data_IF_082520765259
#
_entry.id   IF_082520765259
#
_cell.length_a   1.000
_cell.length_b   1.000
_cell.length_c   1.000
_cell.angle_alpha   90.00
_cell.angle_beta   90.00
_cell.angle_gamma   90.00
#
_symmetry.space_group_name_H-M   'P 1'
#
loop_
_entity.id
_entity.type
_entity.pdbx_description
1 polymer ?
#
# COMPACT_ATOMS: atom_id res chain seq x y z
N UNK A 1 -23.72 -12.04 -16.50
CA UNK A 1 -22.69 -11.45 -15.72
C UNK A 1 -21.00 -11.41 -15.67
N UNK A 2 -20.77 -10.53 -15.32
CA UNK A 2 -19.22 -9.91 -15.44
C UNK A 2 -18.54 -11.08 -14.70
N UNK A 3 -17.82 -11.56 -14.65
CA UNK A 3 -16.41 -12.70 -14.06
C UNK A 3 -15.64 -11.29 -13.91
N UNK A 4 -15.00 -10.86 -12.24
CA UNK A 4 -14.49 -10.32 -11.82
C UNK A 4 -13.30 -11.37 -12.16
N UNK A 5 -12.23 -10.65 -12.75
CA UNK A 5 -10.74 -11.38 -12.61
C UNK A 5 -10.23 -11.62 -11.45
N UNK A 6 -9.28 -12.83 -11.44
CA UNK A 6 -8.67 -13.37 -9.91
C UNK A 6 -8.00 -12.17 -10.03
N UNK A 7 -7.52 -11.22 -10.89
CA UNK A 7 -6.52 -10.30 -10.50
C UNK A 7 -7.22 -8.75 -9.45
N UNK A 8 -8.08 -8.93 -9.72
CA UNK A 8 -9.31 -7.75 -9.27
C UNK A 8 -10.07 -7.85 -7.64
N UNK A 9 -9.94 -9.39 -8.12
CA UNK A 9 -10.27 -9.95 -6.60
C UNK A 9 -9.49 -9.91 -5.25
N UNK A 10 -8.28 -10.34 -6.25
CA UNK A 10 -7.13 -10.25 -5.17
C UNK A 10 -6.76 -8.69 -4.90
N UNK A 11 -6.70 -7.63 -5.44
CA UNK A 11 -6.72 -6.59 -5.33
C UNK A 11 -7.58 -5.88 -4.34
N UNK A 12 -9.03 -6.17 -4.59
CA UNK A 12 -10.45 -5.40 -3.55
C UNK A 12 -9.25 -6.45 -2.23
N UNK A 13 -9.30 -7.79 -2.41
CA UNK A 13 -8.73 -8.18 -0.94
C UNK A 13 -7.68 -7.74 -0.12
N UNK A 14 -6.81 -6.97 -0.89
CA UNK A 14 -5.55 -6.16 -0.51
C UNK A 14 -6.34 -4.27 -0.15
N UNK A 15 -6.79 -4.03 -1.03
CA UNK A 15 -7.81 -3.03 -0.29
C UNK A 15 -8.80 -3.11 1.01
N UNK A 16 -9.19 -4.03 1.19
CA UNK A 16 -9.81 -4.59 2.43
C UNK A 16 -9.13 -4.84 3.76
N UNK A 17 -7.66 -5.44 3.16
CA UNK A 17 -6.82 -5.42 4.37
C UNK A 17 -5.94 -3.93 4.98
N UNK A 18 -5.97 -3.33 3.77
CA UNK A 18 -5.70 -1.77 4.25
C UNK A 18 -6.39 -0.93 4.62
N UNK A 19 -7.74 -1.47 4.28
CA UNK A 19 -9.00 -0.52 5.26
C UNK A 19 -9.05 -0.54 6.51
N UNK A 20 -8.38 -2.11 6.66
CA UNK A 20 -8.75 -2.02 8.34
C UNK A 20 -6.85 -2.03 9.37
N UNK A 21 -5.97 -1.83 8.17
CA UNK A 21 -5.31 -0.86 8.93
C UNK A 21 -5.18 0.42 8.83
N UNK A 22 -5.96 1.21 8.07
CA UNK A 22 -5.87 2.95 8.31
C UNK A 22 -7.40 2.76 8.95
N UNK A 23 -8.06 1.83 9.46
CA UNK A 23 -9.51 2.55 10.08
C UNK A 23 -8.89 3.17 11.46
N UNK A 24 -9.44 4.66 11.05
CA UNK A 24 -9.29 5.57 12.07
C UNK A 24 -9.94 5.62 13.94
N UNK A 25 -10.67 4.19 13.77
CA UNK A 25 -11.81 3.85 15.08
C UNK A 25 -10.74 3.23 15.95
N UNK A 26 -10.55 2.04 15.03
CA UNK A 26 -10.15 0.69 15.07
C UNK A 26 -8.97 0.04 14.01
N UNK A 27 -7.48 -0.06 14.08
CA UNK A 27 -6.76 0.17 12.99
C UNK A 27 -6.48 -1.36 13.87
N UNK A 28 -6.02 -2.01 12.84
CA UNK A 28 -4.87 -3.38 13.09
C UNK A 28 -3.65 -3.18 13.05
N UNK A 29 -2.85 -3.81 13.72
CA UNK A 29 -0.96 -2.89 14.09
C UNK A 29 -0.37 -4.02 12.92
N UNK A 30 -0.78 -4.74 12.12
CA UNK A 30 -0.23 -6.08 11.31
C UNK A 30 -0.63 -5.98 10.00
N UNK A 31 0.03 -6.34 9.02
CA UNK A 31 -0.28 -6.42 7.28
C UNK A 31 0.17 -8.09 6.74
N UNK A 32 -0.05 -8.61 5.65
CA UNK A 32 0.13 -9.93 5.29
C UNK A 32 0.37 -9.49 4.26
N UNK A 33 1.98 -9.37 4.00
CA UNK A 33 2.53 -9.50 2.17
C UNK A 33 2.98 -11.44 1.98
N UNK A 34 2.56 -11.44 0.53
CA UNK A 34 2.96 -12.99 0.86
C UNK A 34 2.76 -14.20 1.42
N UNK A 35 1.78 -14.27 2.71
CA UNK A 35 1.70 -15.14 3.74
C UNK A 35 2.52 -14.70 5.13
N UNK A 36 3.36 -14.19 4.96
CA UNK A 36 4.29 -13.13 5.99
C UNK A 36 3.45 -11.93 6.60
N UNK A 37 2.91 -12.12 7.74
CA UNK A 37 2.74 -11.09 8.82
C UNK A 37 3.47 -10.15 9.62
N UNK A 38 3.69 -8.86 8.85
CA UNK A 38 4.54 -7.79 9.56
C UNK A 38 3.77 -7.11 10.42
N UNK A 39 4.58 -6.56 11.48
CA UNK A 39 3.97 -5.94 12.70
C UNK A 39 4.22 -4.18 12.28
N UNK A 40 3.63 -3.23 12.48
CA UNK A 40 3.35 -2.08 12.85
C UNK A 40 4.22 -1.75 13.64
N UNK A 41 5.46 -0.79 13.38
CA UNK A 41 6.31 -0.10 14.37
C UNK A 41 5.58 0.96 14.99
N UNK A 42 5.90 1.51 15.89
CA UNK A 42 5.59 2.67 16.95
C UNK A 42 5.29 4.02 15.96
N UNK A 43 6.10 4.06 15.37
CA UNK A 43 6.69 5.34 14.31
C UNK A 43 5.23 5.50 13.40
N UNK A 44 4.31 6.49 13.72
CA UNK A 44 2.86 6.64 12.62
C UNK A 44 3.48 8.42 12.49
N UNK A 45 2.73 8.86 11.51
CA UNK A 45 2.43 9.98 11.28
C UNK A 45 1.24 10.98 12.38
N UNK A 46 1.82 11.55 12.46
CA UNK A 46 0.21 12.27 13.52
C UNK A 46 -1.12 11.73 12.97
N UNK A 47 -1.26 12.24 12.02
CA UNK A 47 -2.89 11.90 11.28
C UNK A 47 -3.17 9.94 10.45
N UNK A 48 -2.23 9.50 10.96
CA UNK A 48 -2.32 7.93 10.76
C UNK A 48 -2.35 7.55 9.56
N UNK A 49 -2.08 8.52 8.67
CA UNK A 49 -1.94 8.19 6.64
C UNK A 49 -0.68 7.43 6.44
N UNK A 50 0.34 7.62 7.50
CA UNK A 50 1.80 6.77 7.24
C UNK A 50 1.57 5.86 8.10
N UNK A 51 1.88 4.49 7.55
CA UNK A 51 2.17 3.22 8.71
C UNK A 51 3.59 2.49 8.10
N UNK A 52 4.39 2.59 9.14
CA UNK A 52 5.73 1.50 9.43
C UNK A 52 5.36 0.40 9.52
N UNK A 53 6.16 -0.63 8.69
CA UNK A 53 6.03 -1.55 9.23
C UNK A 53 7.57 -2.46 9.10
N UNK A 54 8.02 -3.54 9.82
CA UNK A 54 9.24 -4.18 9.79
C UNK A 54 9.01 -5.01 8.46
N UNK A 55 10.01 -5.05 7.63
CA UNK A 55 9.97 -5.90 6.73
C UNK A 55 11.50 -6.96 6.64
N UNK A 56 11.98 -6.76 7.23
CA UNK A 56 13.37 -7.45 7.46
C UNK A 56 12.84 -8.86 6.57
N UNK A 57 11.86 -9.30 6.65
CA UNK A 57 11.53 -10.46 6.31
C UNK A 57 10.94 -10.86 5.03
N UNK A 58 10.65 -9.60 4.22
CA UNK A 58 10.39 -9.70 2.67
C UNK A 58 11.36 -9.17 1.98
N UNK A 59 11.96 -10.24 0.73
CA UNK A 59 12.15 -9.76 -0.44
C UNK A 59 11.79 -8.47 -1.31
N UNK A 60 12.61 -7.66 -1.58
CA UNK A 60 11.84 -6.67 -2.57
C UNK A 60 11.07 -6.65 -3.60
N UNK A 61 11.25 -8.30 -4.34
CA UNK A 61 10.41 -9.20 -4.98
C UNK A 61 8.62 -9.21 -5.07
N UNK A 62 8.65 -9.58 -3.23
CA UNK A 62 7.50 -9.77 -2.71
C UNK A 62 7.06 -8.46 -2.18
N UNK A 63 7.68 -7.76 -2.01
CA UNK A 63 7.38 -5.96 -1.78
C UNK A 63 6.29 -5.17 -3.43
N UNK A 64 7.70 -5.90 -4.53
CA UNK A 64 7.40 -5.39 -5.30
C UNK A 64 5.50 -6.17 -6.11
N UNK A 65 5.93 -7.62 -5.54
CA UNK A 65 4.32 -8.01 -6.03
C UNK A 65 3.02 -7.78 -5.76
N UNK A 66 3.32 -7.46 -4.04
CA UNK A 66 2.56 -6.57 -3.52
C UNK A 66 1.71 -5.37 -3.75
N UNK A 67 2.46 -4.56 -4.01
CA UNK A 67 2.24 -3.35 -5.13
C UNK A 67 1.40 -3.50 -6.41
N UNK A 68 2.14 -4.63 -7.21
CA UNK A 68 1.63 -5.41 -8.27
C UNK A 68 -0.18 -5.82 -8.18
N UNK A 69 -0.11 -6.35 -7.19
CA UNK A 69 -1.40 -6.61 -6.39
C UNK A 69 -2.07 -5.53 -6.01
N UNK A 70 -2.21 -4.68 -5.27
CA UNK A 70 -3.03 -2.97 -5.03
C UNK A 70 -3.25 -2.61 -6.34
N UNK A 71 -2.50 -2.63 -7.99
CA UNK A 71 -2.61 -1.74 -9.02
C UNK A 71 -3.16 -2.77 -9.76
N UNK A 72 -3.63 -3.84 -9.43
CA UNK A 72 -4.77 -4.80 -9.92
C UNK A 72 -4.13 -5.18 -11.55
N UNK A 73 -5.05 -5.28 -12.57
CA UNK A 73 -4.85 -5.54 -13.80
C UNK A 73 -3.48 -4.42 -14.54
N UNK A 74 -3.29 -3.18 -13.94
CA UNK A 74 -2.93 -2.14 -14.47
C UNK A 74 -1.36 -2.65 -13.57
N UNK A 75 -0.50 -2.88 -15.27
CA UNK A 75 0.86 -2.69 -14.57
C UNK A 75 1.94 -1.65 -14.41
N UNK A 76 2.89 -1.92 -12.70
CA UNK A 76 3.92 -0.75 -12.41
C UNK A 76 4.57 -0.35 -13.52
N UNK A 77 4.62 0.44 -13.99
CA UNK A 77 5.89 1.28 -14.83
C UNK A 77 6.68 1.80 -14.00
N UNK A 78 8.40 1.31 -14.78
CA UNK A 78 9.28 2.10 -13.69
C UNK A 78 8.85 3.53 -14.93
N UNK A 79 8.86 4.93 -13.82
CA UNK A 79 8.58 6.40 -14.49
C UNK A 79 10.25 7.15 -14.28
N UNK A 80 10.84 6.28 -13.46
CA UNK A 80 12.23 7.19 -12.46
C UNK A 80 12.45 5.87 -12.02
N UNK A 81 14.37 5.83 -12.41
CA UNK A 81 15.18 4.85 -11.79
C UNK A 81 14.78 4.03 -10.02
N UNK A 82 14.09 3.44 -9.82
CA UNK A 82 13.27 3.21 -8.34
C UNK A 82 12.21 3.23 -7.91
N UNK A 83 11.24 4.00 -8.93
CA UNK A 83 10.22 4.41 -9.24
C UNK A 83 9.31 3.99 -9.71
N UNK A 84 8.60 3.18 -9.22
CA UNK A 84 7.43 2.74 -10.47
C UNK A 84 5.65 3.18 -10.23
N UNK A 85 5.01 3.36 -11.18
CA UNK A 85 3.74 3.78 -11.41
C UNK A 85 2.46 3.32 -12.14
N UNK A 86 1.54 2.90 -11.15
CA UNK A 86 0.36 2.95 -12.07
C UNK A 86 -0.80 3.85 -11.91
N UNK A 87 -1.56 3.90 -13.20
CA UNK A 87 -2.79 4.75 -12.69
C UNK A 87 -4.09 3.84 -12.91
N UNK A 88 -4.98 4.02 -12.21
CA UNK A 88 -6.29 2.89 -12.52
C UNK A 88 -7.29 3.70 -12.78
N UNK A 89 -8.08 3.19 -13.96
CA UNK A 89 -9.38 3.73 -14.35
C UNK A 89 -10.52 4.31 -13.21
N UNK A 90 -10.09 3.86 -12.17
CA UNK A 90 -11.13 4.43 -10.65
C UNK A 90 -10.13 5.88 -10.15
N UNK A 91 -9.20 6.58 -10.85
CA UNK A 91 -8.16 7.38 -10.17
C UNK A 91 -7.27 7.06 -9.13
N UNK A 92 -7.27 5.90 -8.79
CA UNK A 92 -6.64 5.13 -7.70
C UNK A 92 -5.07 5.70 -8.69
N UNK A 93 -4.30 6.17 -8.03
CA UNK A 93 -2.70 6.01 -8.26
C UNK A 93 -2.06 4.99 -6.95
N UNK A 94 -1.09 3.80 -8.02
CA UNK A 94 -0.09 3.39 -7.01
C UNK A 94 1.00 3.81 -7.07
N UNK A 95 1.91 4.14 -6.30
CA UNK A 95 3.36 4.43 -6.52
C UNK A 95 4.63 3.75 -5.96
N UNK A 96 5.16 3.02 -6.19
CA UNK A 96 6.05 2.09 -5.31
C UNK A 96 7.67 2.66 -5.60
N UNK A 97 8.70 3.13 -4.55
CA UNK A 97 9.87 4.13 -4.27
C UNK A 97 10.80 3.40 -3.41
N UNK A 98 11.78 3.51 -3.92
CA UNK A 98 12.64 2.62 -3.04
C UNK A 98 13.44 3.84 -1.90
N UNK A 99 12.85 4.43 -1.73
CA UNK A 99 13.76 5.47 -0.88
C UNK A 99 12.08 6.50 -0.40
N UNK A 100 12.21 6.66 0.80
CA UNK A 100 11.09 7.95 1.23
C UNK A 100 12.13 9.00 1.15
N UNK A 101 11.52 10.07 0.91
CA UNK A 101 12.13 11.64 0.70
C UNK A 101 11.91 12.30 2.80
N UNK A 102 11.47 11.24 3.52
CA UNK A 102 11.10 11.44 4.64
C UNK A 102 12.05 10.64 5.99
N UNK A 103 12.90 9.45 5.20
CA UNK A 103 12.94 8.52 6.20
C UNK A 103 13.88 7.65 5.04
N UNK A 104 15.53 7.97 5.53
CA UNK A 104 16.29 7.12 4.94
C UNK A 104 16.68 5.64 5.12
N UNK A 105 15.49 5.29 6.37
CA UNK A 105 16.19 3.70 6.57
C UNK A 105 14.90 2.92 6.26
N UNK A 106 13.94 3.28 5.31
CA UNK A 106 13.14 2.16 5.02
C UNK A 106 13.51 2.03 3.31
N UNK A 107 13.17 0.83 2.98
CA UNK A 107 13.66 -0.42 1.33
C UNK A 107 12.57 0.52 0.43
N UNK A 108 11.47 0.44 0.94
CA UNK A 108 10.41 0.82 -0.09
C UNK A 108 9.12 1.92 0.64
N UNK A 109 8.44 2.31 -0.15
CA UNK A 109 7.18 2.97 0.14
C UNK A 109 6.66 2.77 -1.01
N UNK A 110 4.81 2.63 -0.46
CA UNK A 110 4.13 2.25 -1.05
C UNK A 110 2.84 3.63 -1.05
N UNK A 111 2.95 4.10 -2.08
CA UNK A 111 1.61 5.50 -1.99
C UNK A 111 0.94 5.33 -2.63
N UNK A 112 -0.60 5.16 -1.93
CA UNK A 112 -1.95 4.96 -2.69
C UNK A 112 -2.35 6.27 -2.42
N UNK A 113 -2.80 6.71 -3.52
CA UNK A 113 -3.57 8.13 -3.94
C UNK A 113 -5.31 8.18 -4.51
N UNK A 114 -6.15 8.43 -3.98
CA UNK A 114 -7.38 8.42 -4.61
C UNK A 114 -8.46 7.66 -4.42
N UNK A 115 -7.48 6.46 -3.41
CA UNK A 115 -8.83 5.32 -3.04
C UNK A 115 -9.55 5.79 -2.65
N UNK A 116 -11.09 5.62 -3.28
CA UNK A 116 -12.56 5.73 -2.81
C UNK A 116 -12.75 5.03 -1.69
N UNK A 117 -12.06 3.46 -1.39
CA UNK A 117 -12.28 2.48 -0.66
C UNK A 117 -11.74 3.13 0.92
N UNK A 118 -10.36 3.69 0.37
CA UNK A 118 -9.35 4.20 1.66
C UNK A 118 -9.69 5.00 2.19
N UNK A 119 -10.14 5.93 1.82
CA UNK A 119 -10.63 7.27 1.84
C UNK A 119 -12.23 7.02 2.61
N UNK A 120 -12.95 5.84 2.76
CA UNK A 120 -14.11 6.15 3.93
C UNK A 120 -13.96 5.98 4.98
N UNK A 121 -12.67 5.12 5.63
CA UNK A 121 -12.20 4.68 6.93
C UNK A 121 -10.83 5.10 7.09
N UNK A 122 -9.95 5.88 6.29
CA UNK A 122 -9.06 6.67 6.80
C UNK A 122 -9.66 8.17 7.58
N UNK A 123 -8.39 8.37 8.21
CA UNK A 123 -8.23 10.06 8.97
C UNK A 123 -8.78 11.01 7.52
N UNK A 124 -8.95 12.11 8.15
CA UNK A 124 -9.21 13.61 6.91
C UNK A 124 -8.51 13.79 5.93
N UNK A 125 -7.62 13.14 5.77
CA UNK A 125 -6.83 13.11 4.58
C UNK A 125 -6.59 11.95 3.86
N UNK A 126 -7.72 10.61 4.16
CA UNK A 126 -7.23 9.65 3.67
C UNK A 126 -7.96 9.44 2.32
N UNK A 127 -7.32 10.33 1.36
CA UNK A 127 -7.03 10.49 0.06
C UNK A 127 -5.83 10.40 -0.56
N UNK A 128 -4.73 10.48 0.38
CA UNK A 128 -3.27 9.87 0.33
C UNK A 128 -3.36 8.76 1.80
N UNK A 129 -2.74 7.70 1.59
CA UNK A 129 -2.09 6.86 2.69
C UNK A 129 -0.45 6.20 2.12
N UNK A 130 -0.01 6.60 3.05
CA UNK A 130 1.97 5.60 2.62
C UNK A 130 2.24 4.61 3.51
N UNK A 131 2.38 3.36 3.09
CA UNK A 131 2.89 2.54 3.57
C UNK A 131 4.53 2.64 3.41
N UNK A 132 5.11 2.48 4.54
CA UNK A 132 6.63 2.53 4.49
C UNK A 132 7.24 1.15 5.15
N UNK A 133 8.12 0.46 4.19
CA UNK A 133 8.44 -0.94 4.46
C UNK A 133 10.34 -0.98 4.57
N UNK A 134 10.35 -1.04 6.39
CA UNK A 134 11.56 -0.77 6.80
C UNK A 134 12.45 -2.00 6.33
#
# INVERSE_FOLDING_TARGET
>A
MMTVSVIETKRQQRLDELAEVFDKNKPTQTLTIEGETLKQEPESNRYGTTKIFDSTQLTDKQIFDYAQELAGSKKLTEVNPGIYKAKLKDSTIITLRNRSSSNKNVRWTIDIDHSKRLAKVANKYGFHVEIKLK
#
